data_IF_498979866145
#
_entry.id   IF_498979866145
#
_cell.length_a   1.000
_cell.length_b   1.000
_cell.length_c   1.000
_cell.angle_alpha   90.00
_cell.angle_beta   90.00
_cell.angle_gamma   90.00
#
_symmetry.space_group_name_H-M   'P 1'
#
loop_
_entity.id
_entity.type
_entity.pdbx_description
1 polymer ?
#
# COMPACT_ATOMS: atom_id res chain seq x y z
N UNK A 1 -3.44 1.62 13.26
CA UNK A 1 -4.64 1.59 14.00
C UNK A 1 -5.34 2.13 14.78
N UNK A 2 -4.58 2.60 15.98
CA UNK A 2 -5.98 3.48 16.75
C UNK A 2 -6.26 4.34 16.05
N UNK A 3 -6.41 5.28 15.38
CA UNK A 3 -6.96 6.29 14.49
C UNK A 3 -7.71 5.42 13.62
N UNK A 4 -7.71 4.72 13.10
CA UNK A 4 -8.93 3.70 11.65
C UNK A 4 -9.85 3.03 12.68
N UNK A 5 -9.49 2.52 14.15
CA UNK A 5 -10.70 2.17 14.76
C UNK A 5 -11.55 2.78 15.65
N UNK A 6 -11.34 4.26 15.78
CA UNK A 6 -11.48 5.77 16.74
C UNK A 6 -12.51 6.36 15.40
N UNK A 7 -12.19 6.46 14.43
CA UNK A 7 -12.94 6.83 13.09
C UNK A 7 -13.68 6.49 12.45
N UNK A 8 -13.89 4.94 13.04
CA UNK A 8 -14.67 3.72 12.58
C UNK A 8 -16.25 3.84 13.72
N UNK A 9 -15.76 4.29 15.07
CA UNK A 9 -16.49 4.45 15.94
C UNK A 9 -17.12 5.49 15.83
N UNK A 10 -16.72 6.70 15.16
CA UNK A 10 -17.23 7.82 15.24
C UNK A 10 -18.10 8.08 14.39
N UNK A 11 -17.72 7.53 12.87
CA UNK A 11 -18.92 7.52 11.58
C UNK A 11 -18.53 6.71 10.69
N UNK A 12 -19.18 5.25 10.87
CA UNK A 12 -19.25 3.61 10.14
C UNK A 12 -19.42 4.26 8.73
N UNK A 13 -19.95 5.69 8.12
CA UNK A 13 -20.63 5.66 6.86
C UNK A 13 -19.43 6.59 6.24
N UNK A 14 -18.65 7.22 6.78
CA UNK A 14 -17.82 8.35 6.20
C UNK A 14 -16.26 7.38 5.97
N UNK A 15 -15.51 7.79 4.97
CA UNK A 15 -14.52 7.36 4.46
C UNK A 15 -13.87 7.78 5.18
N UNK A 16 -12.29 6.89 5.70
CA UNK A 16 -11.21 7.34 5.96
C UNK A 16 -10.33 7.74 4.98
N UNK A 17 -9.45 8.84 5.48
CA UNK A 17 -8.76 9.24 4.12
C UNK A 17 -7.27 8.92 4.89
N UNK A 18 -6.54 8.02 4.25
CA UNK A 18 -5.26 8.12 4.41
C UNK A 18 -4.33 8.53 3.72
N UNK A 19 -3.50 9.78 3.70
CA UNK A 19 -2.05 9.85 2.84
C UNK A 19 -0.66 9.16 3.56
N UNK A 20 -0.13 8.57 2.70
CA UNK A 20 0.66 7.85 2.76
C UNK A 20 1.79 9.17 2.29
N UNK A 21 3.11 9.06 3.31
CA UNK A 21 4.57 9.50 2.43
C UNK A 21 5.34 8.50 3.54
N UNK A 22 5.80 7.38 2.90
CA UNK A 22 6.37 6.13 3.80
C UNK A 22 7.77 5.95 2.61
N UNK A 23 8.83 5.38 3.13
CA UNK A 23 9.57 4.35 2.49
C UNK A 23 9.39 3.13 2.74
N UNK A 24 8.44 3.14 3.39
CA UNK A 24 8.22 1.14 3.97
C UNK A 24 8.39 1.39 5.84
N UNK A 25 8.50 -0.38 6.06
CA UNK A 25 9.12 -0.67 7.38
C UNK A 25 8.79 -1.97 7.85
N UNK A 26 8.21 -2.16 9.17
CA UNK A 26 8.66 -3.54 9.37
C UNK A 26 7.06 -3.98 8.68
N UNK A 27 7.45 -5.12 8.04
CA UNK A 27 6.56 -6.03 7.50
C UNK A 27 5.24 -6.52 8.79
N UNK A 28 5.53 -6.74 10.08
CA UNK A 28 4.27 -6.71 10.93
C UNK A 28 3.51 -6.05 11.27
N UNK A 29 4.08 -5.00 11.04
CA UNK A 29 3.44 -3.44 11.45
C UNK A 29 2.78 -3.11 10.23
N UNK A 30 3.02 -3.56 8.76
CA UNK A 30 2.40 -3.27 7.68
C UNK A 30 0.86 -3.90 7.44
N UNK A 31 1.17 -5.32 7.74
CA UNK A 31 0.12 -5.96 8.19
C UNK A 31 -0.90 -6.00 9.23
N UNK A 32 -0.23 -5.64 10.43
CA UNK A 32 -1.32 -5.03 11.13
C UNK A 32 -2.18 -3.76 10.97
N UNK A 33 -1.98 -2.72 10.11
CA UNK A 33 -2.51 -1.66 9.43
C UNK A 33 -3.31 -1.95 8.69
N UNK A 34 -2.77 -3.30 7.42
CA UNK A 34 -3.78 -3.64 6.43
C UNK A 34 -4.66 -4.09 6.90
N UNK A 35 -4.63 -4.93 7.76
CA UNK A 35 -5.79 -5.89 8.55
C UNK A 35 -6.72 -5.23 9.08
N UNK A 36 -5.99 -4.18 9.72
CA UNK A 36 -7.52 -3.20 10.42
C UNK A 36 -7.99 -2.07 9.23
N UNK A 37 -7.22 -1.55 8.10
CA UNK A 37 -7.99 -1.65 7.14
C UNK A 37 -9.07 -2.54 6.36
N UNK A 38 -8.92 -3.35 6.69
CA UNK A 38 -9.97 -4.44 5.47
C UNK A 38 -11.06 -4.71 6.58
N UNK A 39 -10.76 -5.12 7.80
CA UNK A 39 -11.82 -5.28 9.01
C UNK A 39 -12.61 -3.93 9.51
N UNK A 40 -11.76 -3.07 9.52
CA UNK A 40 -13.07 -1.45 9.64
C UNK A 40 -14.48 -1.27 8.07
N UNK A 41 -15.23 -1.31 8.12
CA UNK A 41 -16.30 -0.88 8.04
C UNK A 41 -16.61 0.30 6.96
N UNK A 42 -15.82 0.80 7.55
CA UNK A 42 -15.43 2.32 6.55
C UNK A 42 -14.44 2.05 5.79
N UNK A 43 -15.32 2.58 4.05
CA UNK A 43 -13.97 2.94 3.27
C UNK A 43 -12.96 3.54 3.64
N UNK A 44 -11.75 2.62 3.00
CA UNK A 44 -10.15 4.03 3.54
C UNK A 44 -9.69 4.18 2.10
N UNK A 45 -9.70 5.59 1.98
CA UNK A 45 -9.61 5.84 0.38
C UNK A 45 -8.10 6.17 1.35
N UNK A 46 -7.06 5.72 -0.11
CA UNK A 46 -5.28 6.02 0.27
C UNK A 46 -4.76 7.03 -1.02
N UNK A 47 -3.70 7.46 -0.46
CA UNK A 47 -3.67 8.57 -0.93
C UNK A 47 -1.76 9.01 -1.20
N UNK A 48 -1.04 8.46 -2.29
CA UNK A 48 0.47 8.01 -1.92
C UNK A 48 0.91 10.49 -2.40
N UNK A 49 1.17 10.38 -1.45
CA UNK A 49 2.41 11.85 -1.40
C UNK A 49 3.31 12.05 -1.05
N UNK A 50 4.04 11.91 -2.50
CA UNK A 50 5.74 11.88 -1.98
C UNK A 50 6.16 10.38 -2.45
N UNK A 51 6.36 9.41 -1.47
CA UNK A 51 6.29 8.19 -1.61
C UNK A 51 5.60 7.25 -1.29
N UNK A 52 5.37 6.01 -1.54
CA UNK A 52 4.86 4.84 -0.96
C UNK A 52 5.72 3.54 -1.48
N UNK A 53 6.60 3.52 -0.35
CA UNK A 53 7.47 2.30 -0.80
C UNK A 53 7.48 1.08 0.04
N UNK A 54 7.49 -0.16 -0.18
CA UNK A 54 7.90 -1.74 0.49
C UNK A 54 6.28 -1.64 0.76
N UNK A 55 6.19 -1.80 2.03
CA UNK A 55 5.31 -2.07 2.97
C UNK A 55 4.28 -0.88 2.83
N UNK A 56 4.75 0.43 2.66
CA UNK A 56 4.04 1.68 2.16
C UNK A 56 3.02 1.55 0.83
N UNK A 57 3.35 0.72 -0.45
CA UNK A 57 2.79 0.06 -1.78
C UNK A 57 1.70 -0.15 -1.07
N UNK A 58 2.11 -1.31 -0.04
CA UNK A 58 0.90 -2.55 0.21
C UNK A 58 -0.29 -1.86 1.01
N UNK A 59 0.35 -1.09 1.22
CA UNK A 59 -1.39 -0.53 2.18
C UNK A 59 -1.42 0.57 1.26
N UNK A 60 -0.99 1.78 0.49
CA UNK A 60 -1.55 2.45 -0.63
C UNK A 60 -2.15 1.46 -1.53
N UNK A 61 -2.03 0.16 -2.07
CA UNK A 61 -2.61 -1.10 -2.91
C UNK A 61 -4.06 -1.17 -1.97
N UNK A 62 -3.74 -1.67 -1.05
CA UNK A 62 -4.80 -1.74 0.25
C UNK A 62 -5.93 -1.26 0.35
N UNK A 63 -5.95 0.32 -0.34
CA UNK A 63 -7.26 0.96 0.00
C UNK A 63 -8.48 0.52 -0.73
N UNK A 64 -9.70 1.45 -0.44
CA UNK A 64 -10.91 0.86 -1.11
C UNK A 64 -10.45 0.85 -2.40
N UNK A 65 -11.12 -0.28 -3.26
CA UNK A 65 -11.11 -0.07 -4.87
C UNK A 65 -12.09 1.05 -5.80
N UNK A 66 -11.29 1.88 -6.57
CA UNK A 66 -11.94 2.98 -6.77
C UNK A 66 -11.47 4.82 -5.80
N UNK A 67 -11.11 4.20 -4.78
CA UNK A 67 -10.59 5.33 -4.19
C UNK A 67 -9.49 5.17 -3.53
N UNK A 68 -8.50 4.86 -4.47
CA UNK A 68 -6.62 4.90 -4.82
C UNK A 68 -6.20 5.60 -4.99
N UNK A 69 -5.32 6.64 -4.83
CA UNK A 69 -4.79 7.89 -5.34
C UNK A 69 -3.55 7.76 -5.40
N UNK A 70 -2.96 9.00 -6.52
CA UNK A 70 -1.43 9.28 -6.32
C UNK A 70 -1.74 11.03 -6.71
N UNK A 71 -0.84 11.50 -6.00
CA UNK A 71 -0.08 12.74 -6.57
C UNK A 71 0.69 12.92 -7.88
N UNK A 72 0.35 13.74 -8.71
CA UNK A 72 1.56 13.50 -10.48
C UNK A 72 2.68 13.27 -9.90
N UNK A 73 3.66 13.66 -9.01
CA UNK A 73 5.07 13.83 -8.76
C UNK A 73 5.45 12.77 -7.96
N UNK A 74 4.23 11.49 -7.40
CA UNK A 74 4.22 10.07 -6.14
C UNK A 74 5.08 9.62 -7.07
N UNK A 75 5.80 8.86 -5.99
CA UNK A 75 6.81 7.84 -6.38
C UNK A 75 5.99 6.50 -5.60
N UNK A 76 5.81 5.37 -6.11
CA UNK A 76 5.69 3.56 -5.87
C UNK A 76 6.69 3.05 -5.64
N UNK A 77 7.09 2.61 -4.78
CA UNK A 77 8.03 1.12 -4.97
C UNK A 77 7.66 -0.23 -4.17
N UNK A 78 7.58 -1.12 -5.24
CA UNK A 78 7.45 -2.77 -4.72
C UNK A 78 8.81 -3.32 -4.91
N UNK A 79 8.97 -4.18 -3.83
CA UNK A 79 9.68 -5.18 -3.56
C UNK A 79 9.87 -6.14 -2.68
N UNK A 80 10.42 -7.48 -2.44
CA UNK A 80 10.34 -8.44 -1.71
C UNK A 80 11.18 -7.83 -0.41
N UNK A 81 10.06 -8.61 0.82
CA UNK A 81 10.46 -8.56 1.82
C UNK A 81 11.75 -8.76 1.95
N UNK A 82 12.62 -7.56 3.21
CA UNK A 82 14.03 -7.99 3.67
C UNK A 82 14.13 -8.71 5.12
N UNK A 83 15.06 -9.51 5.16
CA UNK A 83 15.49 -10.11 6.19
C UNK A 83 16.65 -10.30 6.71
N UNK A 84 17.14 -10.90 7.84
CA UNK A 84 18.16 -11.39 7.93
C UNK A 84 18.19 -12.95 9.10
N UNK A 85 19.02 -14.29 8.57
CA UNK A 85 18.99 -15.10 9.57
C UNK A 85 19.83 -15.55 10.21
N UNK A 86 19.76 -16.35 11.42
CA UNK A 86 21.08 -16.26 11.95
C UNK A 86 20.68 -17.22 12.94
N UNK A 87 21.49 -18.55 13.60
CA UNK A 87 21.46 -19.26 15.30
C UNK A 87 21.89 -20.79 14.69
N UNK A 88 21.10 -21.44 15.23
CA UNK A 88 21.42 -23.44 15.21
C UNK A 88 20.50 -23.37 13.74
N UNK A 89 21.21 -24.58 12.86
CA UNK A 89 20.78 -24.72 11.56
C UNK A 89 19.42 -24.58 11.37
N UNK A 90 18.29 -25.51 12.38
CA UNK A 90 17.03 -25.75 12.32
C UNK A 90 16.49 -24.29 12.79
N UNK A 91 16.91 -22.95 12.93
CA UNK A 91 16.50 -21.78 13.78
C UNK A 91 16.86 -21.04 12.30
N UNK A 92 17.98 -21.71 11.35
CA UNK A 92 17.89 -20.92 10.19
C UNK A 92 17.17 -21.29 9.48
N UNK A 93 16.59 -22.90 8.92
CA UNK A 93 15.93 -22.93 7.96
C UNK A 93 14.57 -23.29 8.65
N UNK A 94 13.71 -22.49 9.60
CA UNK A 94 12.53 -22.25 10.22
C UNK A 94 12.61 -20.69 9.87
N UNK A 95 13.62 -19.43 10.16
CA UNK A 95 13.30 -18.18 9.82
C UNK A 95 13.55 -17.91 8.47
N UNK A 96 14.37 -19.10 7.68
CA UNK A 96 14.31 -18.74 6.17
C UNK A 96 12.90 -19.15 5.45
N UNK A 97 12.09 -19.84 5.80
CA UNK A 97 11.10 -20.23 5.64
C UNK A 97 9.83 -19.77 5.97
N UNK A 98 9.76 -18.84 7.30
CA UNK A 98 8.96 -17.90 7.52
C UNK A 98 9.59 -16.40 6.46
N UNK A 99 10.68 -16.01 5.93
CA UNK A 99 10.62 -14.63 4.80
C UNK A 99 9.98 -15.57 3.82
N UNK A 100 10.31 -16.57 3.39
CA UNK A 100 9.30 -17.19 1.91
C UNK A 100 7.90 -16.65 1.78
N UNK A 101 7.36 -17.47 3.35
CA UNK A 101 5.74 -17.45 3.51
C UNK A 101 5.69 -15.83 3.64
N UNK A 102 6.05 -15.19 3.77
CA UNK A 102 5.91 -13.63 4.31
C UNK A 102 5.98 -12.68 2.82
N UNK A 103 6.61 -13.01 2.34
CA UNK A 103 7.18 -12.64 0.49
C UNK A 103 5.91 -12.77 -0.03
N UNK A 104 5.21 -14.27 0.00
CA UNK A 104 4.07 -15.08 -0.66
C UNK A 104 2.96 -14.16 -0.44
N UNK A 105 2.75 -14.08 1.00
CA UNK A 105 1.57 -13.06 1.74
C UNK A 105 1.57 -11.99 1.14
N UNK A 106 2.44 -11.70 0.90
CA UNK A 106 2.84 -9.92 0.37
C UNK A 106 2.47 -9.90 -1.05
N UNK A 107 2.88 -10.73 -2.16
CA UNK A 107 2.71 -11.37 -3.05
C UNK A 107 1.22 -10.83 -3.56
N UNK A 108 0.52 -12.56 -2.59
CA UNK A 108 -0.94 -12.85 -3.11
C UNK A 108 -1.67 -11.38 -2.58
N UNK A 109 -1.39 -10.59 -1.67
CA UNK A 109 -2.00 -9.29 -1.36
C UNK A 109 -2.28 -8.20 -2.71
N UNK A 110 -0.68 -8.10 -2.67
CA UNK A 110 -0.45 -7.08 -4.13
C UNK A 110 -1.30 -7.61 -5.14
N UNK A 111 -1.66 -9.10 -5.65
CA UNK A 111 -2.17 -9.52 -6.80
C UNK A 111 -4.00 -9.57 -6.54
N UNK A 112 -4.06 -9.48 -5.26
CA UNK A 112 -5.74 -9.23 -5.17
C UNK A 112 -6.36 -7.79 -5.25
N UNK A 113 -5.25 -7.04 -4.90
CA UNK A 113 -5.50 -5.15 -5.14
C UNK A 113 -5.10 -5.08 -6.39
N UNK A 114 -4.23 -5.37 -7.48
CA UNK A 114 -4.02 -4.74 -8.44
C UNK A 114 -4.25 -5.49 -9.50
N UNK A 115 -4.71 -6.81 -9.47
CA UNK A 115 -5.12 -7.55 -10.81
C UNK A 115 -3.85 -8.47 -11.49
N UNK A 116 -2.55 -8.11 -11.07
CA UNK A 116 -1.24 -8.32 -11.54
C UNK A 116 -1.67 -10.13 -11.17
N UNK A 117 -1.13 -11.05 -11.84
CA UNK A 117 -0.74 -12.34 -11.44
C UNK A 117 0.50 -12.26 -10.61
N UNK A 118 -0.02 -13.45 -9.86
CA UNK A 118 1.64 -13.71 -8.47
C UNK A 118 2.88 -13.88 -9.13
N UNK A 119 2.92 -14.75 -10.23
CA UNK A 119 4.07 -14.45 -11.00
C UNK A 119 4.83 -13.04 -11.32
N UNK A 120 3.68 -12.37 -11.88
CA UNK A 120 4.67 -11.01 -12.36
C UNK A 120 4.88 -10.38 -11.16
N UNK A 121 4.49 -10.62 -10.05
CA UNK A 121 4.95 -9.68 -8.87
C UNK A 121 5.90 -10.55 -8.03
N UNK A 122 6.13 -11.92 -8.07
CA UNK A 122 7.49 -12.60 -7.42
C UNK A 122 8.34 -11.97 -8.60
N UNK A 123 8.21 -11.59 -9.90
CA UNK A 123 9.21 -11.03 -11.09
C UNK A 123 9.81 -9.52 -10.55
N UNK A 124 8.37 -8.94 -10.50
CA UNK A 124 8.88 -7.20 -10.46
C UNK A 124 9.46 -6.64 -8.99
N UNK A 125 8.66 -7.66 -8.41
CA UNK A 125 8.88 -7.26 -6.54
C UNK A 125 10.83 -7.69 -6.37
N UNK A 126 11.03 -8.95 -7.50
CA UNK A 126 12.42 -9.66 -6.86
C UNK A 126 13.66 -8.35 -6.18
N UNK A 127 13.60 -7.34 -6.95
CA UNK A 127 14.63 -5.78 -6.62
C UNK A 127 13.52 -4.79 -6.45
N UNK A 128 13.97 -3.64 -6.32
CA UNK A 128 13.31 -2.11 -6.00
C UNK A 128 12.93 -2.00 -7.46
N UNK A 129 11.48 -1.89 -7.23
CA UNK A 129 11.16 -1.75 -8.78
C UNK A 129 9.72 -0.60 -8.48
N UNK A 130 10.88 0.66 -9.00
CA UNK A 130 9.92 2.18 -8.62
C UNK A 130 9.14 2.05 -10.11
N UNK A 131 7.87 2.41 -9.54
CA UNK A 131 6.55 3.50 -10.56
C UNK A 131 6.75 5.13 -10.22
N UNK A 132 6.07 5.62 -11.86
CA UNK A 132 5.84 6.91 -11.15
C UNK A 132 4.08 6.45 -11.17
N UNK A 133 3.86 8.09 -10.83
CA UNK A 133 2.03 8.16 -10.40
C UNK A 133 1.09 6.80 -11.37
N UNK A 134 1.45 7.68 -12.81
CA UNK A 134 0.92 6.88 -14.05
C UNK A 134 1.39 5.46 -14.42
N UNK A 135 2.07 5.21 -13.89
CA UNK A 135 2.44 3.48 -13.88
C UNK A 135 1.95 2.62 -12.81
N UNK A 136 2.49 3.36 -11.96
CA UNK A 136 1.51 3.06 -10.25
C UNK A 136 0.18 2.76 -10.67
N UNK A 137 -0.86 3.65 -11.72
CA UNK A 137 -2.10 3.74 -12.06
C UNK A 137 -2.57 2.23 -13.21
N UNK A 138 -1.71 2.37 -13.82
CA UNK A 138 -1.68 1.34 -15.07
C UNK A 138 -1.37 -0.06 -14.13
N UNK A 139 -0.33 -0.28 -13.34
CA UNK A 139 -0.21 -1.22 -13.27
C UNK A 139 -1.34 -1.69 -11.96
N UNK A 140 -2.48 -1.05 -11.74
CA UNK A 140 -3.53 -1.11 -10.59
C UNK A 140 -2.93 -0.99 -9.25
N UNK A 141 -2.05 -0.36 -8.25
CA UNK A 141 -1.46 0.21 -7.26
C UNK A 141 -2.61 1.14 -7.07
N UNK A 142 -3.03 2.26 -7.80
CA UNK A 142 -3.76 3.11 -7.49
C UNK A 142 -5.04 3.14 -8.32
N UNK A 143 -6.08 3.66 -8.22
CA UNK A 143 -7.16 3.93 -9.41
C UNK A 143 -6.73 5.08 -10.11
N UNK A 144 -6.35 6.38 -9.60
CA UNK A 144 -6.32 7.39 -10.54
C UNK A 144 -5.08 8.11 -10.05
N UNK A 145 -4.86 9.40 -10.21
CA UNK A 145 -3.49 10.22 -10.31
C UNK A 145 -4.09 11.73 -10.53
N UNK A 146 -4.40 12.29 -8.92
CA UNK A 146 -4.92 13.50 -8.79
C UNK A 146 -3.87 14.78 -9.06
N UNK A 147 -4.61 15.61 -10.44
CA UNK A 147 -3.85 16.79 -10.73
C UNK A 147 -5.11 18.22 -10.53
N UNK A 148 -4.52 19.51 -10.17
CA UNK A 148 -5.77 20.28 -10.01
C UNK A 148 -6.29 20.40 -11.09
N UNK A 149 -7.57 20.52 -11.41
CA UNK A 149 -8.68 20.53 -12.61
C UNK A 149 -7.91 21.75 -12.85
N UNK A 150 -8.11 22.33 -14.10
CA UNK A 150 -7.53 24.02 -14.35
C UNK A 150 -8.72 25.04 -14.12
N UNK A 151 -9.25 25.95 -13.84
CA UNK A 151 -10.45 26.21 -13.35
C UNK A 151 -11.08 26.19 -11.79
N UNK A 152 -10.50 25.42 -10.97
CA UNK A 152 -10.25 26.04 -9.81
C UNK A 152 -9.93 27.67 -9.53
N UNK A 153 -10.26 28.68 -9.82
CA UNK A 153 -10.18 29.76 -9.03
C UNK A 153 -11.54 29.71 -8.58
N UNK A 154 -11.67 29.87 -7.33
CA UNK A 154 -12.94 30.20 -6.79
C UNK A 154 -13.54 31.46 -7.38
N UNK A 155 -14.49 31.96 -7.32
CA UNK A 155 -14.79 33.23 -7.27
C UNK A 155 -15.04 33.53 -5.40
N UNK A 156 -14.42 34.95 -6.03
CA UNK A 156 -14.51 35.50 -5.26
C UNK A 156 -16.10 36.14 -4.60
N UNK A 157 -16.94 35.64 -3.79
CA UNK A 157 -17.88 36.19 -3.39
C UNK A 157 -17.83 37.56 -2.70
N UNK A 158 -18.70 38.52 -3.68
CA UNK A 158 -18.54 39.98 -2.90
C UNK A 158 -19.15 40.24 -1.89
#
# INVERSE_FOLDING_TARGET
VMKLLYLQSENRRKDIHFYINSPGGSVTSTLAIYDTMQMVSCPVATYCVGLAASGGAVLLAGGAKGKRFALKHAKVMIHQPHGGVGGQVSDIEIQAQEIVKTRDTLNQILSEHTGQSVEKLKKDCDRDHYLSASEAKEYGIVDDVLIKPPGSEEQQED
#
